data_IF_998474580787
#
_entry.id   IF_998474580787
#
_cell.length_a   1.000
_cell.length_b   1.000
_cell.length_c   1.000
_cell.angle_alpha   90.00
_cell.angle_beta   90.00
_cell.angle_gamma   90.00
#
_symmetry.space_group_name_H-M   'P 1'
#
loop_
_entity.id
_entity.type
_entity.pdbx_description
1 polymer ?
#
# COMPACT_ATOMS: atom_id res chain seq x y z
N UNK A 1 -29.81 4.78 5.96
CA UNK A 1 -29.78 3.79 4.84
C UNK A 1 -28.38 3.00 5.53
N UNK A 2 -28.31 1.81 5.77
CA UNK A 2 -27.42 0.66 5.68
C UNK A 2 -26.18 0.92 4.75
N UNK A 3 -24.72 1.33 5.11
CA UNK A 3 -24.07 1.21 4.26
C UNK A 3 -23.46 -0.42 4.48
N UNK A 4 -23.77 -1.14 3.53
CA UNK A 4 -22.71 -2.36 3.63
C UNK A 4 -21.72 -2.63 2.92
N UNK A 5 -20.51 -2.92 3.65
CA UNK A 5 -19.05 -3.00 2.72
C UNK A 5 -19.64 -4.14 1.49
N UNK A 6 -18.86 -3.97 0.78
CA UNK A 6 -18.78 -4.32 -0.72
C UNK A 6 -17.38 -5.24 -0.34
N UNK A 7 -17.57 -6.34 -0.72
CA UNK A 7 -16.21 -7.05 -0.86
C UNK A 7 -16.04 -7.68 -2.29
N UNK A 8 -15.03 -7.29 -2.63
CA UNK A 8 -14.33 -7.71 -4.13
C UNK A 8 -13.16 -8.42 -4.06
N UNK A 9 -12.94 -9.47 -4.44
CA UNK A 9 -11.55 -10.30 -4.58
C UNK A 9 -11.52 -9.81 -5.98
N UNK A 10 -10.11 -9.29 -6.31
CA UNK A 10 -9.33 -8.61 -7.54
C UNK A 10 -7.81 -9.18 -7.17
N UNK A 11 -7.99 -10.40 -8.76
CA UNK A 11 -6.60 -10.78 -9.00
C UNK A 11 -5.76 -10.08 -9.54
N UNK A 12 -4.17 -10.22 -9.36
CA UNK A 12 -3.32 -9.59 -10.15
C UNK A 12 -3.03 -9.59 -11.65
N UNK A 13 -3.03 -8.82 -12.40
CA UNK A 13 -2.44 -8.85 -14.36
C UNK A 13 -0.99 -9.94 -14.32
N UNK A 14 -0.62 -10.44 -14.84
CA UNK A 14 -0.01 -11.52 -15.33
C UNK A 14 1.66 -10.90 -15.32
N UNK A 15 1.63 -9.41 -15.71
CA UNK A 15 2.65 -8.59 -15.28
C UNK A 15 2.71 -7.95 -13.70
N UNK A 16 1.92 -7.73 -12.83
CA UNK A 16 2.57 -7.61 -11.41
C UNK A 16 2.39 -9.29 -10.89
N UNK A 17 2.18 -10.18 -11.21
CA UNK A 17 2.33 -11.20 -10.67
C UNK A 17 3.96 -11.59 -11.00
N UNK A 18 4.77 -10.80 -12.06
CA UNK A 18 5.72 -11.36 -12.38
C UNK A 18 6.30 -10.34 -11.59
N UNK A 19 5.82 -9.56 -11.60
CA UNK A 19 6.50 -8.15 -10.50
C UNK A 19 6.76 -8.45 -9.11
N UNK A 20 5.41 -9.25 -8.44
CA UNK A 20 5.60 -9.86 -6.66
C UNK A 20 6.41 -11.00 -7.19
N UNK A 21 6.82 -12.04 -8.21
CA UNK A 21 7.61 -13.13 -7.84
C UNK A 21 9.00 -12.02 -7.60
N UNK A 22 9.02 -11.40 -8.79
CA UNK A 22 10.09 -10.47 -8.24
C UNK A 22 10.92 -10.16 -6.59
N UNK A 23 10.19 -8.91 -6.57
CA UNK A 23 9.99 -8.60 -5.08
C UNK A 23 10.06 -9.15 -3.97
N UNK A 24 9.39 -10.40 -3.96
CA UNK A 24 9.75 -11.59 -3.06
C UNK A 24 11.17 -12.50 -2.77
N UNK A 25 11.48 -12.74 -3.97
CA UNK A 25 12.76 -13.16 -4.24
C UNK A 25 13.72 -12.05 -3.61
N UNK A 26 13.73 -10.68 -4.54
CA UNK A 26 14.75 -9.61 -4.05
C UNK A 26 14.91 -9.41 -2.34
N UNK A 27 13.70 -9.34 -2.44
CA UNK A 27 13.52 -8.67 -0.53
C UNK A 27 12.99 -10.11 0.72
N UNK A 28 13.33 -10.78 0.26
CA UNK A 28 13.07 -11.80 1.02
C UNK A 28 13.63 -12.23 2.41
N UNK A 29 15.11 -11.69 2.52
CA UNK A 29 15.90 -11.85 3.31
C UNK A 29 15.66 -10.31 4.39
N UNK A 30 14.74 -9.28 4.04
CA UNK A 30 14.48 -8.04 4.42
C UNK A 30 13.41 -7.45 4.42
N UNK A 31 12.54 -8.56 5.03
CA UNK A 31 10.89 -8.23 5.22
C UNK A 31 10.18 -7.24 5.79
N UNK A 32 10.61 -6.79 7.02
CA UNK A 32 10.46 -5.37 7.60
C UNK A 32 10.06 -4.13 6.85
N UNK A 33 10.58 -4.63 5.45
CA UNK A 33 10.05 -3.42 4.04
C UNK A 33 8.75 -3.27 4.04
N UNK A 34 8.26 -4.62 4.32
CA UNK A 34 6.62 -4.35 3.94
C UNK A 34 6.33 -3.14 4.83
N UNK A 35 6.52 -3.44 6.13
CA UNK A 35 5.82 -2.56 7.20
C UNK A 35 6.60 -0.85 6.82
N UNK A 36 7.19 -1.04 6.67
CA UNK A 36 8.06 0.54 6.22
C UNK A 36 7.26 1.52 5.46
N UNK A 37 7.02 0.36 4.43
CA UNK A 37 6.65 0.82 3.27
C UNK A 37 4.80 0.96 3.45
N UNK A 38 4.05 0.44 4.32
CA UNK A 38 2.84 0.65 4.56
C UNK A 38 2.71 1.94 5.35
N UNK A 39 3.45 2.13 6.27
CA UNK A 39 3.47 2.98 7.33
C UNK A 39 3.73 4.40 6.58
N UNK A 40 4.75 4.57 5.19
CA UNK A 40 4.59 5.36 4.57
C UNK A 40 3.73 5.97 3.81
N UNK A 41 2.65 4.79 3.40
CA UNK A 41 1.75 4.83 2.44
C UNK A 41 0.36 6.15 3.53
N UNK A 42 0.39 5.46 4.52
CA UNK A 42 -0.24 5.93 5.78
C UNK A 42 -0.27 7.32 6.36
N UNK A 43 1.04 7.17 6.36
CA UNK A 43 1.83 8.93 6.66
C UNK A 43 1.62 9.86 5.58
N UNK A 44 1.45 9.64 4.12
CA UNK A 44 1.60 10.36 2.92
C UNK A 44 -0.01 10.51 2.84
N UNK A 45 -1.06 9.36 3.32
CA UNK A 45 -2.73 9.61 3.21
C UNK A 45 -3.24 10.82 3.82
N UNK A 46 -2.05 11.07 5.08
CA UNK A 46 -2.69 11.78 6.19
C UNK A 46 -2.10 13.33 5.78
N UNK A 47 -0.99 13.09 5.50
CA UNK A 47 -0.35 14.23 4.82
C UNK A 47 -1.38 15.25 3.83
N UNK A 48 -1.59 14.13 2.93
CA UNK A 48 -2.55 15.02 1.81
C UNK A 48 -3.72 15.24 2.44
N UNK A 49 -4.58 14.50 3.69
CA UNK A 49 -5.88 14.81 4.11
C UNK A 49 -5.44 16.46 4.88
N UNK A 50 -4.43 16.57 5.62
CA UNK A 50 -3.61 17.65 6.22
C UNK A 50 -3.79 18.78 4.82
N UNK A 51 -3.29 18.51 3.96
CA UNK A 51 -3.32 19.33 3.03
C UNK A 51 -4.33 19.98 2.24
N UNK A 52 -5.53 18.90 1.55
CA UNK A 52 -6.80 19.69 1.30
C UNK A 52 -7.37 20.27 2.32
N UNK A 53 -7.48 19.72 3.35
CA UNK A 53 -7.98 20.16 4.69
C UNK A 53 -8.20 21.68 5.63
N UNK A 54 -6.71 22.06 4.72
CA UNK A 54 -6.41 23.56 4.27
C UNK A 54 -7.18 24.65 3.74
N UNK A 55 -7.61 23.98 2.83
CA UNK A 55 -9.09 24.86 1.97
C UNK A 55 -10.50 24.18 2.57
N UNK A 56 -10.55 23.14 2.99
CA UNK A 56 -11.81 22.76 3.71
C UNK A 56 -11.98 21.62 4.90
N UNK A 57 -12.01 22.31 5.69
CA UNK A 57 -11.91 21.68 7.50
C UNK A 57 -13.04 20.34 7.20
N UNK A 58 -14.06 19.88 6.63
CA UNK A 58 -15.27 19.19 6.34
C UNK A 58 -14.65 17.92 5.90
N UNK A 59 -13.49 18.00 5.35
CA UNK A 59 -12.67 16.48 5.42
C UNK A 59 -12.45 16.16 6.19
N UNK A 60 -12.05 16.98 7.34
CA UNK A 60 -11.68 15.91 8.53
C UNK A 60 -12.99 15.25 9.26
N UNK A 61 -13.66 15.21 8.80
CA UNK A 61 -15.30 14.61 9.34
C UNK A 61 -15.58 14.31 10.50
N UNK A 62 -15.04 16.25 11.30
CA UNK A 62 -15.15 16.20 12.97
C UNK A 62 -13.69 15.47 13.50
N UNK A 63 -12.56 14.77 13.15
CA UNK A 63 -11.60 14.53 13.42
C UNK A 63 -10.34 14.90 12.75
N UNK A 64 -9.71 16.28 13.66
CA UNK A 64 -8.51 16.79 13.21
C UNK A 64 -7.20 16.08 13.50
N UNK A 65 -7.42 15.06 14.13
CA UNK A 65 -6.36 14.26 14.74
C UNK A 65 -5.99 12.98 13.92
N UNK A 66 -4.74 13.37 13.07
CA UNK A 66 -4.10 12.34 12.23
C UNK A 66 -3.95 11.32 12.72
N UNK A 67 -4.06 9.95 12.67
CA UNK A 67 -2.95 8.79 13.28
C UNK A 67 -2.92 7.82 12.07
N UNK A 68 -1.80 6.81 12.23
CA UNK A 68 -2.06 5.63 12.33
C UNK A 68 -2.01 4.44 13.13
N UNK A 69 -2.01 3.50 13.12
CA UNK A 69 -2.46 2.70 13.86
C UNK A 69 -2.00 1.28 13.63
N UNK A 70 -1.30 0.67 14.19
CA UNK A 70 -0.49 -0.82 13.74
C UNK A 70 -1.51 -1.72 14.96
N UNK A 71 -1.91 -2.53 14.46
CA UNK A 71 -2.56 -3.95 15.32
C UNK A 71 -1.98 -5.50 15.25
N UNK A 72 -1.58 -6.06 15.53
CA UNK A 72 -1.40 -7.69 15.15
C UNK A 72 -2.47 -8.87 16.28
N UNK A 73 -2.56 -9.56 15.39
CA UNK A 73 -3.36 -10.30 16.30
C UNK A 73 -2.50 -11.99 15.68
N UNK A 74 -1.86 -12.59 17.06
CA UNK A 74 -1.69 -13.64 16.44
C UNK A 74 -2.13 -14.95 16.60
N UNK A 75 -3.76 -14.71 16.47
CA UNK A 75 -4.62 -16.34 16.76
C UNK A 75 -5.00 -16.26 15.07
N UNK A 76 -5.43 -14.81 14.60
CA UNK A 76 -5.59 -14.99 13.11
C UNK A 76 -4.01 -14.83 12.08
N UNK A 77 -2.42 -14.87 12.75
CA UNK A 77 -2.04 -14.48 12.24
C UNK A 77 -2.03 -13.57 10.57
N UNK A 78 -2.85 -12.05 11.89
CA UNK A 78 -2.43 -11.24 10.71
C UNK A 78 -2.08 -10.00 11.33
N UNK A 79 -1.98 -8.43 10.66
CA UNK A 79 -1.76 -7.41 11.23
C UNK A 79 -2.15 -6.35 10.08
N UNK A 80 -2.63 -5.81 10.97
CA UNK A 80 -3.31 -4.33 10.40
C UNK A 80 -2.76 -2.92 10.36
N UNK A 81 -2.95 -2.31 9.50
CA UNK A 81 -2.26 -1.12 9.52
C UNK A 81 -3.45 -0.12 9.47
N UNK A 82 -3.88 0.78 9.97
CA UNK A 82 -5.10 1.76 9.49
C UNK A 82 -4.28 3.24 9.50
N UNK A 83 -5.16 3.66 9.17
CA UNK A 83 -4.32 5.75 8.91
C UNK A 83 -5.97 6.04 9.00
N UNK A 84 -6.06 7.17 9.45
CA UNK A 84 -6.85 8.32 9.49
C UNK A 84 -6.92 9.20 8.29
N UNK A 85 -6.36 9.01 7.31
CA UNK A 85 -5.96 9.67 5.87
C UNK A 85 -6.85 9.60 5.53
N UNK A 86 -6.48 10.76 3.99
CA UNK A 86 -7.14 11.18 2.92
C UNK A 86 -8.29 9.91 2.48
N UNK A 87 -8.28 8.89 2.42
CA UNK A 87 -8.45 7.11 2.22
C UNK A 87 -8.81 7.14 0.43
N UNK A 88 -9.54 6.71 0.02
CA UNK A 88 -9.36 5.74 -1.39
C UNK A 88 -10.88 5.28 -2.31
N UNK A 89 -11.39 6.07 -3.03
CA UNK A 89 -12.62 5.51 -3.39
C UNK A 89 -12.57 4.28 -4.74
N UNK A 90 -12.97 3.33 -4.99
CA UNK A 90 -13.16 2.27 -5.74
C UNK A 90 -11.84 2.52 -7.18
N UNK A 91 -12.53 3.48 -7.68
CA UNK A 91 -11.49 3.77 -8.47
C UNK A 91 -9.74 3.85 -8.51
N UNK A 92 -9.67 4.08 -7.71
CA UNK A 92 -8.38 4.76 -6.77
C UNK A 92 -7.60 3.39 -6.33
N UNK A 93 -8.49 2.42 -5.43
CA UNK A 93 -7.96 1.74 -5.14
C UNK A 93 -7.63 0.67 -6.26
N UNK A 94 -8.49 0.56 -7.56
CA UNK A 94 -8.08 -0.40 -8.69
C UNK A 94 -6.74 -0.23 -9.26
N UNK A 95 -6.96 1.49 -9.73
CA UNK A 95 -5.64 2.20 -10.37
C UNK A 95 -4.47 2.14 -9.51
N UNK A 96 -4.55 2.49 -7.79
CA UNK A 96 -3.12 2.33 -7.09
C UNK A 96 -2.78 1.55 -6.67
N UNK A 97 -3.42 0.58 -6.34
CA UNK A 97 -3.33 -1.31 -5.64
C UNK A 97 -3.38 -2.16 -7.03
N UNK A 98 -4.38 -2.54 -8.05
CA UNK A 98 -4.23 -3.13 -8.87
C UNK A 98 -3.71 -3.18 -10.24
N UNK A 99 -2.79 -1.99 -10.18
CA UNK A 99 -2.28 -2.44 -11.71
C UNK A 99 -1.05 -1.00 -11.33
N UNK A 100 0.11 -1.85 -11.58
CA UNK A 100 1.31 -1.15 -11.32
C UNK A 100 1.31 0.09 -12.54
N UNK A 101 2.13 1.32 -11.90
CA UNK A 101 1.85 2.26 -12.53
C UNK A 101 2.14 1.70 -14.48
N UNK A 102 1.56 1.84 -15.24
CA UNK A 102 1.77 1.15 -16.37
C UNK A 102 2.78 1.47 -17.18
N UNK A 103 3.76 2.55 -17.00
CA UNK A 103 4.64 3.19 -18.05
C UNK A 103 5.88 2.64 -17.08
N UNK A 104 5.85 2.67 -15.91
CA UNK A 104 7.20 2.24 -14.97
C UNK A 104 7.24 0.67 -14.70
N UNK A 105 6.77 0.07 -14.67
CA UNK A 105 6.96 -1.17 -14.33
C UNK A 105 7.89 -2.11 -15.57
N UNK A 106 8.15 -1.80 -16.28
CA UNK A 106 9.37 -2.48 -17.00
C UNK A 106 10.38 -1.83 -17.25
N UNK A 107 10.49 -0.50 -16.69
CA UNK A 107 11.41 0.16 -16.41
C UNK A 107 12.00 -0.30 -14.65
N UNK A 108 11.24 -0.22 -13.96
CA UNK A 108 10.87 -0.88 -12.75
C UNK A 108 12.31 -2.17 -12.60
N UNK A 109 11.89 -2.72 -12.78
CA UNK A 109 12.09 -4.73 -13.57
C UNK A 109 13.50 -4.23 -13.94
N UNK A 110 14.33 -3.46 -15.11
CA UNK A 110 15.53 -3.43 -15.62
C UNK A 110 16.00 -2.83 -14.48
N UNK A 111 16.02 -2.25 -13.52
CA UNK A 111 16.83 -1.39 -12.40
C UNK A 111 16.66 -2.31 -11.34
N UNK A 112 15.76 -2.97 -11.29
CA UNK A 112 16.45 -4.19 -10.09
C UNK A 112 17.39 -4.76 -10.07
N UNK A 113 18.57 -4.58 -8.87
CA UNK A 113 20.08 -5.03 -8.83
C UNK A 113 20.03 -6.29 -7.76
N UNK A 114 19.48 -6.47 -7.40
CA UNK A 114 19.43 -7.80 -6.27
C UNK A 114 19.67 -7.64 -5.04
N UNK A 115 20.91 -5.96 -4.93
CA UNK A 115 20.78 -5.29 -3.97
C UNK A 115 19.49 -4.55 -2.73
N UNK A 116 19.69 -5.10 -1.83
CA UNK A 116 18.16 -4.63 -0.97
C UNK A 116 18.29 -3.48 -0.88
N UNK A 117 19.13 -2.51 -0.37
CA UNK A 117 19.10 -0.82 -0.16
C UNK A 117 18.76 -0.33 -1.55
N UNK A 118 19.31 -0.79 -2.38
CA UNK A 118 19.22 -0.02 -4.04
C UNK A 118 17.81 -0.61 -4.70
N UNK A 119 17.19 -1.66 -3.82
CA UNK A 119 15.77 -2.27 -4.47
C UNK A 119 14.89 -1.31 -3.18
N UNK A 120 14.93 -1.28 -2.33
CA UNK A 120 14.50 -0.30 -1.68
C UNK A 120 14.00 0.77 -1.88
N UNK A 121 14.97 1.02 -2.14
CA UNK A 121 15.01 2.98 -2.81
C UNK A 121 14.11 2.57 -4.02
N UNK A 122 14.21 2.04 -5.48
CA UNK A 122 13.34 1.84 -6.51
C UNK A 122 12.13 1.29 -5.80
N UNK A 123 11.37 0.62 -4.66
CA UNK A 123 10.34 0.49 -4.82
C UNK A 123 9.69 1.83 -4.02
N UNK A 124 9.95 2.92 -3.28
CA UNK A 124 9.31 3.90 -2.97
C UNK A 124 9.93 4.60 -4.24
N UNK A 125 10.56 4.62 -4.84
CA UNK A 125 10.50 6.01 -6.28
C UNK A 125 9.54 5.72 -6.94
N UNK A 126 9.32 3.88 -7.36
CA UNK A 126 7.93 3.66 -8.35
C UNK A 126 6.40 3.69 -8.12
N UNK A 127 6.59 3.44 -6.56
CA UNK A 127 4.89 3.54 -6.00
C UNK A 127 4.66 2.30 -5.55
N UNK A 128 5.40 1.02 -6.04
CA UNK A 128 4.97 -0.23 -5.23
C UNK A 128 5.31 -0.78 -3.96
N UNK A 129 5.14 0.03 -3.48
CA UNK A 129 5.39 -0.23 -1.51
C UNK A 129 4.53 -1.50 -1.21
N UNK A 130 3.24 -1.04 -2.20
CA UNK A 130 2.23 -1.90 -1.13
C UNK A 130 2.50 -2.87 -1.93
N UNK A 131 2.76 -3.72 -3.02
CA UNK A 131 3.17 -5.23 -3.22
C UNK A 131 4.29 -5.58 -2.27
N UNK A 132 5.10 -4.62 -1.30
CA UNK A 132 5.79 -5.65 -0.74
C UNK A 132 4.74 -6.48 0.42
N UNK A 133 3.64 -6.04 0.85
CA UNK A 133 2.91 -6.80 2.03
C UNK A 133 3.35 -8.38 1.61
N UNK A 134 3.00 -9.04 0.42
CA UNK A 134 2.81 -10.27 -0.28
C UNK A 134 4.00 -10.80 -0.04
N UNK A 135 5.23 -10.12 0.95
CA UNK A 135 6.81 -10.99 1.01
C UNK A 135 6.04 -11.58 2.41
N UNK A 136 5.01 -11.70 3.23
CA UNK A 136 4.53 -11.79 4.25
C UNK A 136 3.45 -12.47 4.36
N UNK A 137 2.60 -11.63 3.74
CA UNK A 137 0.69 -12.24 3.91
C UNK A 137 0.72 -12.96 2.09
N UNK A 138 -0.32 -14.02 2.47
CA UNK A 138 -0.96 -14.42 1.30
C UNK A 138 -2.36 -14.07 0.87
N UNK A 139 -2.79 -13.22 1.71
CA UNK A 139 -3.53 -12.57 0.98
C UNK A 139 -3.74 -11.37 2.01
N UNK A 140 -4.55 -10.30 0.90
CA UNK A 140 -3.98 -8.66 1.45
C UNK A 140 -5.69 -8.08 1.62
N UNK A 141 -5.86 -7.57 2.75
CA UNK A 141 -7.35 -7.25 2.67
C UNK A 141 -7.41 -5.71 2.47
N UNK A 142 -7.77 -4.87 1.51
CA UNK A 142 -7.91 -2.95 1.67
C UNK A 142 -8.96 -2.91 1.88
N UNK A 143 -9.52 -2.46 3.32
CA UNK A 143 -11.18 -1.53 3.78
C UNK A 143 -10.56 0.00 3.52
N UNK A 144 -11.45 0.95 3.03
CA UNK A 144 -11.15 2.44 2.78
C UNK A 144 -12.56 2.65 2.74
#
# INVERSE_FOLDING_TARGET
>A
MSTEAQKETLGFQTEVKQLLHLMIHSLYSNKEIFLRELISNASDACDKLRYNALENDALYEGQSELQVKITTDSENNSVTISDSGIGMNRQDVIEHLGTIAKSGTAEFLSQLTGDQKKDSQLIGQFGVGFYSSFIVADEVEVVT
#
